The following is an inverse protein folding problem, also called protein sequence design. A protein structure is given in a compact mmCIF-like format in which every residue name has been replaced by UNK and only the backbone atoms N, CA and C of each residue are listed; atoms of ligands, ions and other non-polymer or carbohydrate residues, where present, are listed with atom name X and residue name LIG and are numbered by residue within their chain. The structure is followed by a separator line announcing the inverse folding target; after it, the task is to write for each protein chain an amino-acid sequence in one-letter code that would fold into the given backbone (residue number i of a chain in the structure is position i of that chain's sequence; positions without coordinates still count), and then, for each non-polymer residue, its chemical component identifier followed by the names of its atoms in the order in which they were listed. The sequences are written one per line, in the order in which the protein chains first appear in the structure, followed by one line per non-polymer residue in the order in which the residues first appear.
data_IF_833215395379
#
_entry.id   IF_833215395379
#
_cell.length_a   1.000
_cell.length_b   1.000
_cell.length_c   1.000
_cell.angle_alpha   90.00
_cell.angle_beta   90.00
_cell.angle_gamma   90.00
#
_symmetry.space_group_name_H-M   'P 1'
#
loop_
_entity.id
_entity.type
_entity.pdbx_description
1 polymer ?
#
# COMPACT_ATOMS: atom_id res chain seq x y z
N UNK A 1 -34.33 5.50 8.79
CA UNK A 1 -35.58 4.61 7.90
C UNK A 1 -36.77 5.53 8.32
N UNK A 2 -36.60 6.52 8.97
CA UNK A 2 -38.21 7.40 8.63
C UNK A 2 -38.38 8.24 7.01
N UNK A 3 -37.37 8.72 6.95
CA UNK A 3 -37.16 9.48 5.58
C UNK A 3 -37.59 8.69 4.18
N UNK A 4 -37.20 7.30 4.12
CA UNK A 4 -37.64 6.60 3.03
C UNK A 4 -38.82 6.32 2.65
N UNK A 5 -39.66 5.77 3.90
CA UNK A 5 -41.41 5.58 3.22
C UNK A 5 -41.82 7.06 2.76
N UNK A 6 -41.06 8.18 2.46
CA UNK A 6 -41.59 9.49 2.13
C UNK A 6 -41.37 9.56 0.47
N UNK A 7 -40.32 9.03 0.51
CA UNK A 7 -40.37 8.94 -0.84
C UNK A 7 -41.14 8.08 -1.93
N UNK A 8 -40.99 7.11 -1.44
CA UNK A 8 -42.47 6.22 -3.02
C UNK A 8 -43.66 6.90 -3.05
N UNK A 9 -44.18 7.74 -1.46
CA UNK A 9 -45.53 8.41 -1.32
C UNK A 9 -45.19 9.69 -2.21
N UNK A 10 -44.25 9.93 -2.11
CA UNK A 10 -43.88 11.99 -3.30
C UNK A 10 -44.50 10.89 -4.63
N UNK A 11 -43.42 9.80 -5.13
CA UNK A 11 -43.37 9.39 -6.57
C UNK A 11 -44.82 8.95 -7.10
N UNK A 12 -45.20 8.59 -5.58
CA UNK A 12 -46.89 7.97 -6.84
C UNK A 12 -47.34 8.94 -6.44
N UNK A 13 -47.97 10.67 -6.25
CA UNK A 13 -48.32 11.74 -6.08
C UNK A 13 -47.99 12.22 -7.49
N UNK A 14 -46.72 12.14 -7.71
CA UNK A 14 -46.17 13.07 -8.86
C UNK A 14 -46.08 13.12 -10.02
N UNK A 15 -45.78 11.00 -10.39
CA UNK A 15 -45.94 10.52 -11.94
C UNK A 15 -47.17 9.77 -11.89
N UNK A 16 -47.89 10.03 -13.22
CA UNK A 16 -48.86 8.97 -13.94
C UNK A 16 -48.86 7.66 -14.39
N UNK A 17 -47.64 7.78 -14.82
CA UNK A 17 -47.14 6.32 -15.13
C UNK A 17 -47.35 5.42 -14.51
N UNK A 18 -47.33 4.29 -14.15
CA UNK A 18 -46.84 3.49 -13.32
C UNK A 18 -45.54 2.82 -13.38
N UNK A 19 -44.94 2.61 -14.74
CA UNK A 19 -43.90 2.24 -15.03
C UNK A 19 -42.57 3.06 -14.67
N UNK A 20 -43.10 4.20 -14.81
CA UNK A 20 -41.82 5.35 -14.47
C UNK A 20 -42.13 5.24 -12.92
N UNK A 21 -42.69 5.59 -11.94
CA UNK A 21 -43.10 5.38 -10.86
C UNK A 21 -42.21 4.10 -10.31
N UNK A 22 -42.27 3.17 -10.87
CA UNK A 22 -41.79 1.65 -10.16
C UNK A 22 -39.57 1.82 -10.14
N UNK A 23 -39.89 2.57 -12.00
CA UNK A 23 -38.17 2.81 -12.04
C UNK A 23 -37.23 3.58 -11.40
N UNK A 24 -38.11 5.00 -10.97
CA UNK A 24 -37.52 6.21 -10.12
C UNK A 24 -37.71 5.60 -8.85
N UNK A 25 -38.85 4.34 -7.80
CA UNK A 25 -38.21 4.68 -6.42
C UNK A 25 -37.30 3.27 -6.87
N UNK A 26 -36.55 2.25 -7.45
CA UNK A 26 -35.87 1.23 -6.96
C UNK A 26 -34.77 2.14 -7.53
N UNK A 27 -34.32 2.79 -8.16
CA UNK A 27 -33.57 3.91 -8.73
C UNK A 27 -32.68 4.24 -7.55
N UNK A 28 -33.94 5.76 -7.01
CA UNK A 28 -33.45 6.21 -5.54
C UNK A 28 -32.98 5.35 -4.77
N UNK A 29 -33.61 4.04 -4.11
CA UNK A 29 -33.86 2.95 -2.99
C UNK A 29 -32.16 2.88 -2.90
N UNK A 30 -31.68 2.37 -4.75
CA UNK A 30 -30.66 1.52 -5.15
C UNK A 30 -29.52 3.17 -4.35
N UNK A 31 -29.52 4.17 -4.91
CA UNK A 31 -28.48 5.04 -4.92
C UNK A 31 -28.47 5.46 -3.25
N UNK A 32 -29.36 5.49 -2.57
CA UNK A 32 -29.32 5.16 -1.08
C UNK A 32 -28.53 4.85 -0.59
N UNK A 33 -29.03 2.98 -0.70
CA UNK A 33 -28.04 1.60 -0.41
C UNK A 33 -26.88 1.81 -0.80
N UNK A 34 -26.42 1.99 -2.14
CA UNK A 34 -24.97 2.41 -2.18
C UNK A 34 -24.31 3.19 -1.51
N UNK A 35 -24.61 4.67 -1.46
CA UNK A 35 -24.00 5.76 -0.41
C UNK A 35 -23.76 5.28 0.78
N UNK A 36 -24.96 4.09 1.65
CA UNK A 36 -25.07 3.93 2.82
C UNK A 36 -23.60 2.92 2.84
N UNK A 37 -23.71 1.94 1.60
CA UNK A 37 -22.24 1.35 1.73
C UNK A 37 -21.01 1.22 1.49
N UNK A 38 -20.99 2.74 0.86
CA UNK A 38 -19.43 3.10 0.58
C UNK A 38 -19.13 4.32 2.16
N UNK A 39 -20.36 4.73 2.57
CA UNK A 39 -20.14 5.18 3.48
C UNK A 39 -19.73 4.52 4.91
N UNK A 40 -20.19 3.03 4.96
CA UNK A 40 -19.71 2.58 5.73
C UNK A 40 -18.23 1.73 5.73
N UNK A 41 -17.93 1.29 4.30
CA UNK A 41 -16.45 0.73 4.16
C UNK A 41 -15.85 2.07 4.29
N UNK A 42 -15.78 3.37 4.02
CA UNK A 42 -15.00 4.61 4.33
C UNK A 42 -14.99 4.80 5.70
N UNK A 43 -15.48 3.95 6.90
CA UNK A 43 -15.75 4.30 8.13
C UNK A 43 -14.72 3.76 8.90
N UNK A 44 -14.19 2.60 8.05
CA UNK A 44 -13.33 1.55 8.84
C UNK A 44 -11.81 1.77 7.47
N UNK A 45 -11.41 2.61 7.37
CA UNK A 45 -9.89 2.73 6.40
C UNK A 45 -8.72 1.46 6.61
N UNK A 46 -8.59 0.81 8.10
CA UNK A 46 -7.49 0.28 8.05
C UNK A 46 -8.18 -0.78 8.51
N UNK A 47 -9.20 -1.59 7.80
CA UNK A 47 -9.27 -3.24 7.81
C UNK A 47 -8.61 -3.58 6.53
N UNK A 48 -8.49 -4.83 6.09
CA UNK A 48 -7.76 -5.75 5.35
C UNK A 48 -8.35 -5.66 4.46
N UNK A 49 -9.72 -4.90 3.68
CA UNK A 49 -10.48 -5.14 2.35
C UNK A 49 -9.35 -4.40 0.95
N UNK A 50 -9.79 -4.80 -0.39
CA UNK A 50 -9.01 -4.56 -0.95
C UNK A 50 -9.19 -2.46 -1.59
N UNK A 51 -10.20 -2.12 -0.98
CA UNK A 51 -10.15 -0.59 -1.23
C UNK A 51 -9.92 0.39 -0.02
N UNK A 52 -9.24 -0.82 1.01
CA UNK A 52 -9.06 0.32 2.19
C UNK A 52 -6.95 0.43 1.94
N UNK A 53 -6.60 0.93 2.98
CA UNK A 53 -5.56 2.08 3.14
C UNK A 53 -4.27 0.75 3.19
N UNK A 54 -3.23 0.57 2.37
CA UNK A 54 -2.23 -0.48 2.22
C UNK A 54 -1.48 -0.26 3.64
N UNK A 55 -1.66 -0.48 4.82
CA UNK A 55 -0.99 0.46 6.41
C UNK A 55 0.26 -0.16 6.46
N UNK A 56 0.77 -1.64 5.60
CA UNK A 56 1.76 -2.55 5.72
C UNK A 56 2.81 -1.96 4.56
N UNK A 57 2.19 -1.75 3.89
CA UNK A 57 3.16 -0.75 2.29
C UNK A 57 3.38 0.66 2.98
N UNK A 58 2.54 1.61 3.83
CA UNK A 58 3.10 2.60 4.49
C UNK A 58 4.20 2.72 5.03
N UNK A 59 4.05 1.07 6.13
CA UNK A 59 5.15 0.68 7.08
C UNK A 59 6.09 0.06 7.08
N UNK A 60 6.43 -0.32 6.03
CA UNK A 60 7.14 -0.71 5.12
C UNK A 60 8.32 0.17 4.33
N UNK A 61 7.55 1.32 3.96
CA UNK A 61 8.25 2.34 2.95
C UNK A 61 9.06 3.20 4.10
N UNK A 62 8.22 3.59 5.18
CA UNK A 62 8.65 4.40 6.53
C UNK A 62 10.13 3.61 7.05
N UNK A 63 10.18 2.26 7.47
CA UNK A 63 11.16 1.87 7.18
C UNK A 63 12.42 1.85 6.87
N UNK A 64 11.84 1.58 5.38
CA UNK A 64 13.16 1.93 4.23
C UNK A 64 13.48 3.08 4.42
N UNK A 65 12.76 4.38 4.37
CA UNK A 65 13.23 5.83 4.49
C UNK A 65 14.37 5.82 5.79
N UNK A 66 13.79 5.44 7.18
CA UNK A 66 14.62 5.47 7.99
C UNK A 66 15.69 5.07 8.14
N UNK A 67 16.13 3.64 7.38
CA UNK A 67 17.29 3.26 7.14
C UNK A 67 18.22 3.85 6.22
N UNK A 68 17.68 4.47 4.66
CA UNK A 68 18.13 5.38 3.79
C UNK A 68 18.81 6.27 4.67
N UNK A 69 17.78 7.14 5.89
CA UNK A 69 18.60 8.29 6.23
C UNK A 69 19.80 7.82 7.12
N UNK A 70 19.70 6.77 7.62
CA UNK A 70 21.21 7.05 8.34
C UNK A 70 22.30 6.15 7.71
N UNK A 71 21.89 5.25 6.64
CA UNK A 71 23.29 4.68 5.75
C UNK A 71 24.05 5.68 5.21
N UNK A 72 23.43 7.00 4.80
CA UNK A 72 24.93 8.22 4.31
C UNK A 72 25.46 8.85 5.69
N UNK A 73 24.87 8.68 7.05
CA UNK A 73 25.38 9.44 7.99
C UNK A 73 26.45 8.52 9.22
N UNK A 74 27.18 7.79 8.66
CA UNK A 74 28.16 7.13 9.31
C UNK A 74 28.90 7.87 10.65
N UNK A 75 28.58 7.26 11.79
CA UNK A 75 29.44 8.43 13.20
C UNK A 75 31.01 8.07 13.07
N UNK A 76 31.04 7.09 12.53
CA UNK A 76 32.74 6.71 11.88
C UNK A 76 33.31 7.95 10.74
N UNK A 77 32.34 7.70 10.00
CA UNK A 77 33.32 9.26 8.89
C UNK A 77 33.51 10.17 9.19
N UNK A 78 33.44 10.95 10.37
CA UNK A 78 34.11 12.37 11.49
C UNK A 78 35.61 11.95 11.62
N UNK A 79 36.09 10.91 12.11
CA UNK A 79 37.13 10.50 12.27
C UNK A 79 38.66 10.51 11.44
N UNK A 80 37.87 10.02 10.36
CA UNK A 80 38.74 10.13 9.04
C UNK A 80 39.25 11.55 8.36
N UNK A 81 38.45 12.54 8.65
CA UNK A 81 39.07 13.52 8.24
C UNK A 81 40.15 14.38 8.91
N UNK A 82 40.52 14.32 10.43
CA UNK A 82 41.48 14.48 11.29
C UNK A 82 42.60 13.96 11.05
N UNK A 83 42.64 12.99 10.26
CA UNK A 83 44.21 11.94 9.86
C UNK A 83 44.46 12.50 8.72
N UNK A 84 44.25 13.49 7.90
CA UNK A 84 44.75 13.76 6.59
C UNK A 84 44.87 15.17 6.54
N UNK A 85 45.80 15.85 7.83
CA UNK A 85 45.98 17.12 7.48
C UNK A 85 47.26 17.08 7.93
N UNK A 86 48.32 16.44 6.83
CA UNK A 86 49.27 17.24 6.89
C UNK A 86 49.84 18.05 6.02
N UNK A 87 50.52 18.75 7.08
CA UNK A 87 51.13 20.70 6.72
C UNK A 87 51.69 20.83 5.27
N UNK A 88 51.43 21.73 4.78
CA UNK A 88 51.69 22.08 3.38
C UNK A 88 52.95 21.83 3.05
N UNK A 89 53.30 20.72 2.04
CA UNK A 89 54.48 20.86 1.41
C UNK A 89 54.03 21.09 -0.05
N UNK A 90 54.64 21.73 -1.23
CA UNK A 90 54.90 21.67 -2.42
C UNK A 90 53.47 21.85 -3.66
N UNK A 91 53.05 22.51 -3.91
CA UNK A 91 52.60 23.08 -5.25
C UNK A 91 52.88 22.01 -6.39
N UNK A 92 52.20 20.66 -6.19
CA UNK A 92 51.96 20.24 -7.69
C UNK A 92 50.84 19.31 -7.94
N UNK A 93 50.08 19.72 -8.96
CA UNK A 93 49.03 19.29 -9.79
C UNK A 93 48.30 18.93 -8.74
N UNK A 94 46.66 19.35 -9.17
CA UNK A 94 45.50 18.66 -8.82
C UNK A 94 45.63 17.51 -9.67
N UNK A 95 45.21 16.26 -8.84
CA UNK A 95 45.04 15.00 -8.93
C UNK A 95 43.35 15.29 -10.27
N UNK A 96 43.72 15.07 -11.32
CA UNK A 96 42.74 14.96 -12.32
C UNK A 96 41.73 13.56 -11.82
N UNK A 97 40.81 14.69 -12.12
CA UNK A 97 39.39 13.11 -12.28
C UNK A 97 40.10 11.92 -13.05
N UNK A 98 40.23 11.33 -11.92
CA UNK A 98 40.94 10.17 -12.19
C UNK A 98 39.52 8.94 -12.15
N UNK A 99 39.60 8.45 -13.01
CA UNK A 99 39.02 7.28 -13.74
C UNK A 99 39.81 6.16 -12.95
N UNK A 100 39.17 5.09 -12.48
CA UNK A 100 39.06 3.50 -11.97
C UNK A 100 39.08 3.93 -10.21
N UNK A 101 37.79 3.09 -9.30
CA UNK A 101 36.96 2.05 -10.00
C UNK A 101 35.47 2.73 -9.83
N UNK A 102 34.90 2.16 -10.34
CA UNK A 102 33.13 2.04 -10.07
C UNK A 102 33.24 0.87 -9.33
N UNK A 103 32.89 1.31 -8.18
CA UNK A 103 32.12 0.29 -7.25
C UNK A 103 31.59 -0.37 -8.03
N UNK A 104 31.90 -2.10 -8.22
CA UNK A 104 30.66 -2.79 -8.53
C UNK A 104 29.91 -2.73 -7.96
N UNK A 105 28.88 -1.99 -8.41
CA UNK A 105 27.59 -2.02 -7.76
C UNK A 105 27.01 -3.54 -8.14
N UNK A 106 26.70 -4.45 -7.47
CA UNK A 106 26.27 -5.85 -7.17
C UNK A 106 24.48 -4.53 -7.86
N UNK A 107 24.15 -4.85 -8.73
CA UNK A 107 22.95 -4.05 -9.71
C UNK A 107 22.12 -4.76 -8.67
N UNK A 108 21.45 -4.42 -7.63
CA UNK A 108 20.40 -5.49 -6.75
C UNK A 108 19.47 -5.14 -7.86
N UNK A 109 19.23 -5.70 -8.50
CA UNK A 109 17.99 -6.16 -9.85
C UNK A 109 17.19 -6.28 -9.08
N UNK A 110 16.61 -5.03 -8.51
CA UNK A 110 14.78 -4.86 -7.96
C UNK A 110 14.19 -5.72 -8.21
N UNK A 111 13.96 -5.34 -9.83
CA UNK A 111 13.15 -6.24 -10.07
C UNK A 111 13.03 -8.16 -9.89
N UNK A 112 14.46 -8.73 -9.37
CA UNK A 112 14.17 -9.88 -9.11
C UNK A 112 13.48 -9.86 -7.71
N UNK A 113 14.24 -9.35 -6.86
CA UNK A 113 13.96 -9.15 -5.23
C UNK A 113 12.24 -9.06 -5.52
N UNK A 114 11.44 -8.06 -6.01
CA UNK A 114 10.33 -8.25 -6.26
C UNK A 114 9.58 -9.11 -6.13
N UNK A 115 9.80 -10.07 -7.22
CA UNK A 115 9.33 -11.53 -8.01
C UNK A 115 9.91 -12.42 -7.32
N UNK A 116 11.14 -12.15 -6.34
CA UNK A 116 11.17 -13.58 -5.50
C UNK A 116 10.58 -13.26 -4.14
N UNK A 117 10.42 -11.97 -3.76
CA UNK A 117 8.80 -11.81 -2.79
C UNK A 117 7.55 -12.19 -2.92
N UNK A 118 7.55 -11.70 -4.35
CA UNK A 118 5.87 -12.36 -4.51
C UNK A 118 6.21 -13.43 -4.89
N UNK A 119 6.88 -14.72 -5.22
CA UNK A 119 6.90 -15.94 -4.90
C UNK A 119 6.56 -16.42 -3.76
N UNK A 120 6.99 -16.25 -2.31
CA UNK A 120 7.09 -16.90 -1.35
C UNK A 120 5.69 -15.73 -0.51
N UNK A 121 5.36 -14.92 -1.07
CA UNK A 121 3.54 -14.45 -0.72
C UNK A 121 3.11 -15.83 -0.93
N UNK A 122 2.69 -15.99 -2.64
CA UNK A 122 1.72 -16.78 -3.04
C UNK A 122 1.71 -19.02 -2.13
N UNK A 123 3.41 -18.80 -2.03
CA UNK A 123 3.06 -20.19 -1.16
C UNK A 123 2.61 -19.98 0.48
N UNK A 124 3.17 -19.00 0.91
CA UNK A 124 2.19 -19.03 2.01
C UNK A 124 0.75 -18.68 1.99
N UNK A 125 0.20 -18.03 1.49
CA UNK A 125 -1.37 -18.17 0.79
C UNK A 125 -2.07 -19.32 0.54
N UNK A 126 -1.21 -20.09 0.22
CA UNK A 126 -2.11 -21.61 -0.19
C UNK A 126 -1.90 -22.74 0.71
N UNK A 127 -0.99 -22.65 1.98
CA UNK A 127 -0.84 -23.56 3.02
C UNK A 127 -1.83 -22.69 4.02
N UNK A 128 -1.89 -21.65 4.22
CA UNK A 128 -3.27 -21.15 4.85
C UNK A 128 -4.75 -21.82 4.30
N UNK A 129 -4.95 -22.08 3.19
CA UNK A 129 -5.64 -22.25 2.23
C UNK A 129 -6.09 -23.60 2.65
N UNK A 130 -5.54 -24.73 2.28
CA UNK A 130 -5.59 -25.84 2.91
C UNK A 130 -5.25 -26.66 3.92
N UNK A 131 -4.94 -25.66 5.31
CA UNK A 131 -5.55 -25.94 6.51
C UNK A 131 -6.82 -25.41 7.15
N UNK A 132 -7.76 -24.64 6.73
CA UNK A 132 -9.04 -24.36 6.48
C UNK A 132 -10.06 -25.15 6.18
N UNK A 133 -9.36 -25.95 4.90
CA UNK A 133 -9.98 -26.97 4.50
C UNK A 133 -10.07 -28.36 5.31
N UNK A 134 -8.98 -29.10 5.45
CA UNK A 134 -8.81 -29.75 6.75
C UNK A 134 -9.39 -29.93 7.77
N UNK A 135 -9.71 -28.51 8.44
CA UNK A 135 -10.75 -28.42 9.95
C UNK A 135 -11.73 -28.49 9.82
N UNK A 136 -12.38 -28.05 8.27
CA UNK A 136 -13.92 -28.16 7.73
C UNK A 136 -14.11 -29.98 8.05
N UNK A 137 -13.16 -30.54 7.19
CA UNK A 137 -13.69 -32.18 7.04
C UNK A 137 -13.84 -32.77 8.27
N UNK A 138 -13.38 -32.33 9.12
CA UNK A 138 -13.04 -32.84 10.42
C UNK A 138 -13.92 -33.09 11.73
N UNK A 139 -14.74 -32.10 11.42
CA UNK A 139 -15.87 -31.83 12.09
C UNK A 139 -17.60 -31.99 11.23
N UNK A 140 -17.41 -32.67 10.69
CA UNK A 140 -18.51 -33.40 9.83
C UNK A 140 -18.93 -35.14 9.65
N UNK A 141 -18.03 -35.69 10.69
CA UNK A 141 -18.47 -36.98 11.01
C UNK A 141 -18.65 -37.19 12.25
#
# INVERSE_FOLDING_TARGET
LSTSVYLPVLFLTYLKDFWAVVVMNLFTIWCFCALYEVARELEMPFQNAPNDLPLNNFQHQFNEALITMYDGFHPDAWWEIEGKVKTPESVHRLPSFGENEKPKLKSVNFAEDFNAEAKRGNESGNVQQEESKKEKSVNFT
#
